data_IF_542451096169
#
_entry.id   IF_542451096169
#
_cell.length_a   1.000
_cell.length_b   1.000
_cell.length_c   1.000
_cell.angle_alpha   90.00
_cell.angle_beta   90.00
_cell.angle_gamma   90.00
#
_symmetry.space_group_name_H-M   'P 1'
#
loop_
_entity.id
_entity.type
_entity.pdbx_description
1 polymer ?
#
# COMPACT_ATOMS: atom_id res chain seq x y z
N UNK A 1 -3.54 -31.76 -11.39
CA UNK A 1 -4.45 -31.22 -11.29
C UNK A 1 -4.16 -29.98 -10.66
N UNK A 2 -3.54 -28.90 -11.56
CA UNK A 2 -3.74 -27.59 -10.83
C UNK A 2 -4.64 -27.05 -10.23
N UNK A 3 -4.64 -26.37 -9.22
CA UNK A 3 -5.72 -26.10 -8.30
C UNK A 3 -5.91 -24.76 -8.36
N UNK A 4 -6.94 -24.47 -8.70
CA UNK A 4 -7.39 -22.96 -9.24
C UNK A 4 -8.02 -22.13 -7.93
N UNK A 5 -6.49 -21.90 -7.37
CA UNK A 5 -6.57 -20.92 -6.20
C UNK A 5 -7.16 -19.74 -7.02
N UNK A 6 -8.53 -19.08 -6.36
CA UNK A 6 -8.90 -17.61 -6.72
C UNK A 6 -7.45 -16.91 -6.35
N UNK A 7 -7.35 -16.17 -7.70
CA UNK A 7 -6.98 -14.83 -7.36
C UNK A 7 -5.27 -14.50 -7.20
N UNK A 8 -4.36 -15.63 -7.27
CA UNK A 8 -2.93 -15.75 -6.77
C UNK A 8 -2.16 -15.29 -7.70
N UNK A 9 -2.74 -16.08 -9.14
CA UNK A 9 -1.57 -16.10 -10.13
C UNK A 9 -1.80 -15.10 -11.15
N UNK A 10 -2.20 -13.96 -10.81
CA UNK A 10 -2.44 -12.75 -11.63
C UNK A 10 -1.34 -11.47 -11.59
N UNK A 11 -0.15 -11.37 -12.71
CA UNK A 11 0.98 -10.28 -13.00
C UNK A 11 -0.22 -8.90 -12.86
N UNK A 12 -0.90 -8.78 -12.87
CA UNK A 12 -1.62 -6.99 -12.93
C UNK A 12 -1.49 -5.80 -11.22
N UNK A 13 -0.73 -6.94 -10.60
CA UNK A 13 -0.42 -5.97 -9.34
C UNK A 13 1.20 -5.48 -9.52
N UNK A 14 1.76 -5.74 -10.70
CA UNK A 14 3.16 -4.99 -11.06
C UNK A 14 2.59 -3.57 -11.91
N UNK A 15 2.07 -3.47 -12.33
CA UNK A 15 1.28 -2.36 -12.75
C UNK A 15 0.51 -1.41 -11.86
N UNK A 16 0.69 0.22 -11.78
CA UNK A 16 0.15 1.32 -10.96
C UNK A 16 -1.22 1.33 -11.99
N UNK A 17 -1.97 1.09 -10.87
CA UNK A 17 -3.61 1.36 -12.10
C UNK A 17 -3.83 3.07 -11.67
N UNK A 18 -4.85 2.97 -12.95
CA UNK A 18 -5.05 4.55 -12.88
C UNK A 18 -5.64 5.79 -11.30
N UNK A 19 -6.71 4.57 -10.44
CA UNK A 19 -7.63 4.92 -9.27
C UNK A 19 -6.19 4.83 -8.28
N UNK A 20 -4.96 4.46 -8.29
CA UNK A 20 -3.94 4.45 -7.33
C UNK A 20 -3.62 6.32 -7.54
N UNK A 21 -3.53 6.72 -9.00
CA UNK A 21 -2.86 7.79 -8.51
C UNK A 21 -3.67 8.97 -8.36
N UNK A 22 -4.95 8.55 -8.93
CA UNK A 22 -6.24 9.93 -8.44
C UNK A 22 -6.18 9.68 -7.04
N UNK A 23 -6.05 8.35 -6.33
CA UNK A 23 -5.90 8.58 -4.71
C UNK A 23 -4.72 8.96 -4.53
N UNK A 24 -3.73 8.95 -5.10
CA UNK A 24 -2.33 9.99 -4.82
C UNK A 24 -2.46 11.34 -4.45
N UNK A 25 -2.87 11.74 -5.67
CA UNK A 25 -3.40 13.13 -5.81
C UNK A 25 -4.45 13.20 -4.58
N UNK A 26 -5.53 12.80 -4.40
CA UNK A 26 -6.35 13.12 -3.45
C UNK A 26 -5.18 13.48 -1.76
N UNK A 27 -4.37 12.40 -1.61
CA UNK A 27 -3.68 12.24 -0.20
C UNK A 27 -3.08 13.40 -0.53
N UNK A 28 -1.93 13.91 -1.30
CA UNK A 28 -1.42 14.77 -1.89
C UNK A 28 -2.28 16.64 -0.81
N UNK A 29 -3.45 16.62 -2.08
CA UNK A 29 -4.35 17.83 -1.65
C UNK A 29 -5.09 17.75 -0.26
N UNK A 30 -4.88 16.33 0.48
CA UNK A 30 -5.01 16.49 1.78
C UNK A 30 -4.20 16.34 2.73
N UNK A 31 -2.88 16.20 2.91
CA UNK A 31 -1.98 15.95 3.58
C UNK A 31 -2.22 15.87 5.34
N UNK A 32 -2.75 17.01 5.56
CA UNK A 32 -2.86 17.58 6.74
C UNK A 32 -3.54 16.16 7.82
N UNK A 33 -4.99 16.01 6.88
CA UNK A 33 -5.71 14.53 7.06
C UNK A 33 -5.05 13.18 7.61
N UNK A 34 -3.81 12.74 6.85
CA UNK A 34 -3.31 11.74 7.49
C UNK A 34 -1.80 11.71 8.08
N UNK A 35 -1.28 12.82 8.36
CA UNK A 35 -0.34 13.18 9.47
C UNK A 35 -0.66 12.73 10.54
N UNK A 36 0.44 11.80 11.15
CA UNK A 36 0.75 11.01 12.51
C UNK A 36 -0.32 9.82 12.43
N UNK A 37 -1.44 9.43 11.15
CA UNK A 37 -2.41 8.29 11.33
C UNK A 37 -1.59 7.25 11.03
N UNK A 38 -2.23 6.15 11.36
CA UNK A 38 -2.31 4.55 11.38
C UNK A 38 -3.28 4.16 10.23
N UNK A 39 -2.68 3.76 9.18
CA UNK A 39 -3.07 3.68 7.79
C UNK A 39 -3.13 2.03 7.32
N UNK A 40 -4.61 1.19 7.14
CA UNK A 40 -4.61 0.09 6.33
C UNK A 40 -4.92 0.30 4.82
N UNK A 41 -3.94 -0.44 3.67
CA UNK A 41 -4.25 -0.02 2.34
C UNK A 41 -4.51 -1.42 1.91
N UNK A 42 -5.89 -1.83 1.80
CA UNK A 42 -5.80 -3.60 1.36
C UNK A 42 -5.89 -3.37 -0.20
N UNK A 43 -5.51 -4.71 -0.97
CA UNK A 43 -5.54 -4.58 -2.71
C UNK A 43 -4.19 -3.50 -2.97
N UNK A 44 -3.03 -3.28 -1.89
CA UNK A 44 -1.99 -2.17 -2.21
C UNK A 44 -0.82 -2.71 -3.55
N UNK A 45 -0.72 -3.57 -4.43
CA UNK A 45 -0.38 -3.41 -6.12
C UNK A 45 0.95 -3.28 -5.65
N UNK A 46 1.23 -2.35 -6.53
CA UNK A 46 2.27 -1.95 -6.58
C UNK A 46 3.13 -0.79 -5.28
N UNK A 47 1.67 -0.50 -4.33
CA UNK A 47 2.23 -0.01 -2.99
C UNK A 47 2.39 1.05 -3.07
N UNK A 48 1.97 2.10 -4.29
CA UNK A 48 2.36 3.37 -4.15
C UNK A 48 1.67 4.48 -3.51
N UNK A 49 0.17 3.89 -3.12
CA UNK A 49 -1.11 4.81 -2.53
C UNK A 49 0.12 4.38 -1.14
N UNK A 50 0.08 3.15 -0.13
CA UNK A 50 0.72 3.34 1.03
C UNK A 50 1.99 3.93 0.78
N UNK A 51 2.75 4.49 0.25
CA UNK A 51 4.10 5.06 0.23
C UNK A 51 3.44 6.49 -0.14
N UNK A 52 2.36 6.78 -0.80
CA UNK A 52 2.21 8.41 -0.56
C UNK A 52 2.41 8.66 0.75
N UNK A 53 0.89 8.30 0.96
CA UNK A 53 0.72 7.97 2.36
C UNK A 53 1.86 8.40 3.81
N UNK A 54 2.98 7.39 3.53
CA UNK A 54 4.26 7.32 4.23
C UNK A 54 4.95 8.89 4.01
N UNK A 55 5.27 9.24 3.06
CA UNK A 55 5.91 10.51 2.53
C UNK A 55 5.04 11.38 3.07
N UNK A 56 3.66 12.00 3.30
CA UNK A 56 2.69 12.77 3.52
C UNK A 56 2.66 12.80 5.40
N UNK A 57 3.23 11.83 5.70
CA UNK A 57 3.62 11.48 7.31
C UNK A 57 2.79 10.76 8.11
N UNK A 58 1.81 9.68 7.59
CA UNK A 58 1.78 8.69 8.00
C UNK A 58 2.41 7.91 9.04
N UNK A 59 2.30 8.07 10.27
CA UNK A 59 2.88 7.25 11.25
C UNK A 59 2.95 5.15 11.31
N UNK A 60 2.12 4.83 10.61
CA UNK A 60 2.29 3.24 10.30
C UNK A 60 1.50 3.31 9.20
N UNK A 61 1.79 2.32 8.30
CA UNK A 61 1.34 1.72 7.03
C UNK A 61 1.24 0.01 7.56
N UNK A 62 0.09 -0.72 7.74
CA UNK A 62 -0.42 -1.97 7.54
C UNK A 62 -0.62 -2.46 6.16
N UNK A 63 -0.12 -3.46 5.67
CA UNK A 63 -0.35 -3.90 4.29
C UNK A 63 0.06 -3.37 3.11
N UNK A 64 1.51 -3.30 3.20
CA UNK A 64 2.53 -3.39 1.61
C UNK A 64 2.79 -4.80 1.70
N UNK A 65 2.52 -4.82 0.11
CA UNK A 65 3.21 -6.31 -0.49
C UNK A 65 4.50 -6.63 0.01
N UNK A 66 4.67 -8.01 0.96
CA UNK A 66 5.88 -7.90 1.44
C UNK A 66 7.26 -7.44 0.49
N UNK A 67 7.17 -7.83 -0.98
CA UNK A 67 8.33 -7.58 -1.88
C UNK A 67 8.55 -5.94 -1.68
N UNK A 68 7.61 -5.16 -1.56
CA UNK A 68 7.82 -3.54 -1.25
C UNK A 68 8.08 -3.06 -0.57
N UNK A 69 7.81 -3.55 0.92
CA UNK A 69 8.65 -3.60 2.33
C UNK A 69 9.71 -3.71 2.17
N UNK A 70 10.67 -4.87 1.79
CA UNK A 70 11.65 -5.24 1.38
C UNK A 70 12.37 -4.32 0.32
N UNK A 71 12.02 -4.26 -0.74
CA UNK A 71 12.66 -3.61 -1.32
C UNK A 71 12.83 -1.73 -1.28
N UNK A 72 12.26 -1.54 -0.25
CA UNK A 72 12.64 0.00 0.27
C UNK A 72 13.01 -0.40 1.25
N UNK A 73 13.32 -1.21 2.19
CA UNK A 73 13.81 -1.57 3.18
C UNK A 73 13.34 -0.87 4.47
N UNK A 74 11.56 -1.08 4.28
CA UNK A 74 10.89 -0.74 5.58
C UNK A 74 10.70 -2.02 6.12
N UNK A 75 9.96 -2.04 7.44
CA UNK A 75 9.81 -2.79 8.37
C UNK A 75 8.25 -2.94 8.95
N UNK A 76 7.81 -4.08 8.52
CA UNK A 76 5.97 -4.00 8.58
C UNK A 76 5.90 -4.82 9.07
N UNK A 77 5.26 -4.43 10.87
CA UNK A 77 4.89 -4.74 12.06
C UNK A 77 3.37 -4.67 12.23
N UNK A 78 2.41 -6.08 12.46
CA UNK A 78 1.17 -5.82 12.56
C UNK A 78 1.25 -6.31 14.25
N UNK A 79 0.76 -5.60 14.90
CA UNK A 79 0.48 -5.56 16.55
C UNK A 79 -0.92 -5.67 16.82
N UNK A 80 -1.45 -7.14 16.84
CA UNK A 80 -2.63 -6.95 18.15
C UNK A 80 -2.45 -7.10 19.29
N UNK A 81 -3.27 -5.75 20.08
CA UNK A 81 -3.13 -5.93 21.24
C UNK A 81 -4.82 -7.16 21.63
#
# INVERSE_FOLDING_TARGET
MESNEIGANQTHWKGVWPSAQYLGNFLCANENVFRDSVCLELGSGTGVVGLALGKLGAKRILTLLKENVGKNHLESTCEVM
#
